data_IF_891893592553
#
_entry.id   IF_891893592553
#
_cell.length_a   1.000
_cell.length_b   1.000
_cell.length_c   1.000
_cell.angle_alpha   90.00
_cell.angle_beta   90.00
_cell.angle_gamma   90.00
#
_symmetry.space_group_name_H-M   'P 1'
#
loop_
_entity.id
_entity.type
_entity.pdbx_description
1 polymer ?
#
# COMPACT_ATOMS: atom_id res chain seq x y z
N UNK A 1 -0.65 -1.69 -23.12
CA UNK A 1 -0.13 -0.71 -22.27
C UNK A 1 -0.45 -1.78 -21.08
N UNK A 2 0.24 -1.61 -20.09
CA UNK A 2 -0.16 -2.52 -19.07
C UNK A 2 -0.67 -2.09 -17.80
N UNK A 3 -1.54 -2.48 -17.31
CA UNK A 3 -2.73 -2.08 -16.37
C UNK A 3 -2.31 -2.68 -14.86
N UNK A 4 -2.18 -1.38 -13.64
CA UNK A 4 -2.45 -1.62 -12.22
C UNK A 4 -3.34 -1.04 -12.15
N UNK A 5 -4.16 -1.92 -11.09
CA UNK A 5 -5.10 -1.68 -9.85
C UNK A 5 -4.37 -1.09 -8.54
N UNK A 6 -4.46 0.29 -7.92
CA UNK A 6 -3.95 0.79 -6.76
C UNK A 6 -5.22 1.19 -6.65
N UNK A 7 -5.66 0.62 -5.57
CA UNK A 7 -6.95 0.72 -4.32
C UNK A 7 -6.35 1.32 -3.43
N UNK A 8 -6.88 2.84 -2.51
CA UNK A 8 -6.85 3.50 -1.58
C UNK A 8 -6.04 4.34 -1.80
N UNK A 9 -6.23 6.03 -1.25
CA UNK A 9 -5.77 7.02 -1.85
C UNK A 9 -5.06 7.59 -0.65
N UNK A 10 -5.48 7.02 0.62
CA UNK A 10 -4.93 7.49 1.86
C UNK A 10 -3.16 7.91 1.62
N UNK A 11 -2.61 8.29 3.16
CA UNK A 11 -1.23 8.92 2.64
C UNK A 11 -0.02 7.83 1.91
N UNK A 12 0.19 6.46 2.02
CA UNK A 12 0.69 5.69 1.63
C UNK A 12 -0.04 5.68 -0.46
N UNK A 13 -0.81 5.47 -0.18
CA UNK A 13 -1.18 5.47 -1.80
C UNK A 13 -0.99 6.50 -2.53
N UNK A 14 -1.51 7.85 -2.10
CA UNK A 14 -1.04 9.14 -2.25
C UNK A 14 0.75 9.20 -2.76
N UNK A 15 1.50 8.78 -1.43
CA UNK A 15 3.00 8.40 -1.80
C UNK A 15 3.39 7.50 -2.98
N UNK A 16 2.89 6.46 -3.27
CA UNK A 16 3.21 5.59 -3.79
C UNK A 16 2.71 6.21 -5.31
N UNK A 17 1.21 6.77 -5.53
CA UNK A 17 1.37 7.09 -6.88
C UNK A 17 2.28 8.62 -7.20
N UNK A 18 2.76 9.44 -6.40
CA UNK A 18 3.63 10.27 -7.17
C UNK A 18 5.04 9.10 -7.06
N UNK A 19 5.26 8.34 -6.57
CA UNK A 19 6.57 7.19 -7.45
C UNK A 19 6.11 7.03 -8.61
N UNK A 20 5.08 6.18 -8.61
CA UNK A 20 4.46 5.71 -10.02
C UNK A 20 4.43 6.81 -11.13
N UNK A 21 4.15 8.31 -11.10
CA UNK A 21 3.99 9.53 -11.62
C UNK A 21 5.20 9.20 -12.12
N UNK A 22 6.40 9.10 -11.93
CA UNK A 22 8.03 9.50 -12.26
C UNK A 22 8.67 8.11 -12.73
N UNK A 23 7.97 6.92 -12.59
CA UNK A 23 8.98 5.75 -13.67
C UNK A 23 8.53 5.91 -15.23
N UNK A 24 9.55 5.74 -15.72
CA UNK A 24 10.31 5.65 -17.00
C UNK A 24 9.29 4.38 -18.06
N UNK A 25 8.62 3.41 -16.70
CA UNK A 25 7.66 2.70 -17.58
C UNK A 25 5.96 2.89 -18.05
N UNK A 26 5.97 2.47 -19.20
CA UNK A 26 4.44 3.07 -19.20
C UNK A 26 3.33 2.08 -18.80
N UNK A 27 2.93 2.59 -17.88
CA UNK A 27 1.68 1.64 -17.06
C UNK A 27 0.62 2.57 -17.11
N UNK A 28 -0.82 2.61 -17.36
CA UNK A 28 -2.01 2.62 -16.71
C UNK A 28 -2.18 2.24 -15.57
N UNK A 29 -2.27 3.62 -14.87
CA UNK A 29 -2.49 3.37 -13.27
C UNK A 29 -4.41 3.67 -13.37
N UNK A 30 -5.00 2.50 -12.26
CA UNK A 30 -5.93 2.83 -11.96
C UNK A 30 -6.12 2.71 -10.72
N UNK A 31 -6.16 4.29 -10.26
CA UNK A 31 -6.57 4.62 -9.27
C UNK A 31 -7.94 4.74 -8.23
N UNK A 32 -8.10 3.87 -7.78
CA UNK A 32 -9.42 3.28 -7.03
C UNK A 32 -9.31 3.78 -5.55
N UNK A 33 -10.67 4.43 -5.06
CA UNK A 33 -11.47 4.95 -3.90
C UNK A 33 -12.46 4.69 -3.83
N UNK A 34 -13.19 4.73 -2.22
CA UNK A 34 -14.20 5.11 -2.21
C UNK A 34 -15.24 6.61 -2.41
N UNK A 35 -13.60 7.25 -2.04
CA UNK A 35 -14.08 8.51 -2.46
C UNK A 35 -13.36 9.47 -3.55
N UNK A 36 -14.18 9.03 -5.45
CA UNK A 36 -13.30 9.34 -6.44
C UNK A 36 -12.79 10.29 -6.77
N UNK A 37 -13.94 11.78 -6.21
CA UNK A 37 -12.96 12.80 -6.48
C UNK A 37 -11.98 13.34 -5.26
N UNK A 38 -11.66 13.02 -4.29
CA UNK A 38 -9.93 12.75 -4.08
C UNK A 38 -9.02 11.74 -4.54
N UNK A 39 -9.58 10.95 -5.47
CA UNK A 39 -8.81 10.00 -6.13
C UNK A 39 -8.27 10.84 -7.44
N UNK A 40 -9.33 11.48 -8.24
CA UNK A 40 -9.06 12.48 -9.02
C UNK A 40 -8.13 13.72 -8.78
N UNK A 41 -8.57 13.90 -7.90
CA UNK A 41 -7.58 15.27 -7.60
C UNK A 41 -6.72 15.44 -7.21
N UNK A 42 -5.74 13.94 -6.98
CA UNK A 42 -4.55 13.49 -6.20
C UNK A 42 -3.81 12.85 -7.83
N UNK A 43 -4.74 12.29 -8.54
CA UNK A 43 -4.01 11.43 -10.00
C UNK A 43 -3.52 13.06 -10.91
N UNK A 44 -4.41 14.32 -10.70
CA UNK A 44 -4.16 15.57 -11.66
C UNK A 44 -2.86 16.15 -10.78
N UNK A 45 -2.99 16.26 -9.60
CA UNK A 45 -1.30 16.81 -8.52
C UNK A 45 -0.33 15.95 -9.66
N UNK A 46 -0.25 14.89 -9.33
CA UNK A 46 0.71 14.01 -9.55
C UNK A 46 1.23 14.34 -11.34
N UNK A 47 0.04 14.01 -11.96
CA UNK A 47 0.34 14.30 -13.64
C UNK A 47 1.01 15.94 -13.70
N UNK A 48 0.58 16.55 -12.85
CA UNK A 48 0.93 18.31 -13.45
C UNK A 48 2.38 18.25 -12.73
N UNK A 49 3.02 17.18 -11.15
CA UNK A 49 4.20 17.29 -10.70
C UNK A 49 5.16 16.60 -11.42
N UNK A 50 4.68 15.74 -12.47
CA UNK A 50 5.31 14.66 -13.29
C UNK A 50 5.41 15.56 -14.37
N UNK A 51 4.72 16.24 -14.93
CA UNK A 51 4.87 17.04 -15.99
C UNK A 51 6.34 18.22 -16.11
N UNK A 52 6.56 18.39 -14.64
CA UNK A 52 7.70 19.20 -14.33
C UNK A 52 9.13 18.62 -14.43
N UNK A 53 8.54 17.56 -14.63
CA UNK A 53 10.04 16.29 -15.31
C UNK A 53 10.08 15.23 -16.07
N UNK A 54 9.71 16.42 -17.48
CA UNK A 54 8.82 15.69 -18.79
C UNK A 54 8.18 14.40 -18.84
N UNK A 55 7.80 13.84 -17.73
CA UNK A 55 6.95 12.51 -17.80
C UNK A 55 5.33 13.15 -17.89
N UNK A 56 4.76 12.18 -18.61
CA UNK A 56 3.31 11.71 -19.00
C UNK A 56 2.75 10.63 -18.34
N UNK A 57 2.21 10.45 -17.16
CA UNK A 57 1.73 9.22 -16.71
C UNK A 57 0.51 9.12 -17.37
N UNK A 58 -0.47 8.02 -16.96
CA UNK A 58 -1.06 7.54 -17.68
C UNK A 58 -2.12 6.90 -16.42
N UNK A 59 -2.88 8.05 -15.62
CA UNK A 59 -4.26 8.01 -14.16
C UNK A 59 -5.36 7.95 -14.98
N UNK A 60 -5.90 7.08 -14.21
CA UNK A 60 -7.67 6.66 -14.41
C UNK A 60 -8.38 6.42 -12.89
N UNK A 61 -8.88 8.00 -12.32
CA UNK A 61 -9.65 7.73 -11.25
C UNK A 61 -10.58 6.72 -11.13
N UNK A 62 -11.39 6.16 -10.61
CA UNK A 62 -12.03 5.08 -10.23
C UNK A 62 -12.77 5.00 -9.08
N UNK A 63 -14.41 5.32 -9.15
CA UNK A 63 -14.87 4.80 -7.46
C UNK A 63 -14.73 3.13 -7.43
N UNK A 64 -14.52 2.61 -5.96
CA UNK A 64 -14.69 1.31 -5.38
C UNK A 64 -14.71 1.29 -4.16
N UNK A 65 -16.08 0.59 -4.06
CA UNK A 65 -16.07 0.06 -2.60
C UNK A 65 -16.14 -0.93 -2.36
N UNK A 66 -14.81 -1.57 -1.48
CA UNK A 66 -14.34 -2.99 -1.32
C UNK A 66 -15.60 -3.59 -0.47
N UNK A 67 -16.47 -3.33 0.25
CA UNK A 67 -17.33 -3.75 0.55
C UNK A 67 -18.53 -4.53 -0.12
N UNK A 68 -18.67 -3.85 -1.64
CA UNK A 68 -19.39 -4.59 -2.66
C UNK A 68 -18.53 -4.92 -3.65
N UNK A 69 -18.27 -6.36 -3.37
CA UNK A 69 -16.96 -7.43 -3.69
C UNK A 69 -17.67 -8.05 -5.23
N UNK A 70 -19.06 -7.56 -5.57
CA UNK A 70 -18.96 -8.39 -7.01
C UNK A 70 -19.14 -6.75 -7.90
N UNK A 71 -19.29 -6.27 -7.54
CA UNK A 71 -18.77 -4.21 -8.61
C UNK A 71 -16.86 -4.56 -8.47
N UNK A 72 -16.35 -5.09 -7.55
CA UNK A 72 -15.35 -4.59 -7.48
C UNK A 72 -14.68 -6.08 -8.43
N UNK A 73 -15.22 -7.13 -7.98
CA UNK A 73 -15.21 -8.36 -8.98
C UNK A 73 -14.92 -8.22 -10.32
N UNK A 74 -16.27 -7.55 -11.08
CA UNK A 74 -16.37 -6.94 -12.67
C UNK A 74 -15.57 -5.88 -12.58
N UNK A 75 -15.40 -4.89 -11.97
CA UNK A 75 -14.30 -3.85 -12.33
C UNK A 75 -12.90 -4.97 -12.55
N UNK A 76 -12.32 -5.98 -11.43
CA UNK A 76 -11.09 -6.31 -11.98
C UNK A 76 -10.88 -7.11 -13.23
N UNK A 77 -12.33 -7.89 -13.36
CA UNK A 77 -12.56 -8.78 -14.48
C UNK A 77 -12.52 -8.17 -16.00
N UNK A 78 -13.39 -6.71 -15.46
CA UNK A 78 -13.28 -6.07 -17.26
C UNK A 78 -11.67 -5.05 -17.56
N UNK A 79 -10.98 -4.96 -16.39
CA UNK A 79 -9.79 -3.92 -16.81
C UNK A 79 -8.48 -5.21 -16.71
N UNK A 80 -8.77 -5.99 -16.08
CA UNK A 80 -7.39 -7.41 -16.17
C UNK A 80 -6.18 -6.70 -15.97
N UNK A 81 -6.11 -6.23 -14.72
CA UNK A 81 -4.62 -5.68 -14.46
C UNK A 81 -3.42 -6.47 -14.13
N UNK A 82 -2.75 -6.19 -14.38
CA UNK A 82 -1.18 -7.25 -14.21
C UNK A 82 -0.71 -7.25 -12.77
N UNK A 83 -1.39 -6.25 -12.12
CA UNK A 83 -1.14 -5.88 -10.57
C UNK A 83 -1.99 -5.42 -9.93
N UNK A 84 -2.56 -5.57 -8.62
CA UNK A 84 -3.30 -5.20 -7.56
C UNK A 84 -2.70 -5.08 -6.58
N UNK A 85 -2.66 -3.65 -6.15
CA UNK A 85 -2.00 -2.67 -5.08
C UNK A 85 -3.55 -2.54 -3.78
N UNK A 86 -2.90 -3.57 -2.63
CA UNK A 86 -4.19 -2.63 -1.78
C UNK A 86 -3.61 -1.82 -0.71
N UNK A 87 -3.76 -0.33 -0.65
CA UNK A 87 -3.54 0.93 0.12
C UNK A 87 -4.01 0.51 1.14
N UNK A 88 -5.24 0.14 1.06
CA UNK A 88 -6.96 0.56 2.49
C UNK A 88 -6.51 0.08 3.77
N UNK A 89 -7.18 0.62 4.50
CA UNK A 89 -7.32 0.46 5.86
C UNK A 89 -8.27 1.00 6.29
N UNK A 90 -9.44 -0.10 7.14
CA UNK A 90 -10.71 0.76 7.97
C UNK A 90 -10.66 2.02 8.54
N UNK A 91 -9.40 2.22 9.40
CA UNK A 91 -8.77 3.51 9.64
C UNK A 91 -7.27 3.62 10.32
N UNK A 92 -6.49 4.63 10.00
CA UNK A 92 -5.12 4.79 10.61
C UNK A 92 -5.30 4.25 11.88
N UNK A 93 -3.65 3.74 12.27
CA UNK A 93 -3.46 3.26 13.48
C UNK A 93 -3.46 4.55 14.94
N UNK A 94 -3.66 5.52 14.00
CA UNK A 94 -3.01 7.27 14.93
C UNK A 94 -4.45 7.51 15.46
N UNK A 95 -5.92 6.85 14.96
CA UNK A 95 -7.03 7.26 14.93
C UNK A 95 -7.44 7.15 16.66
N UNK A 96 -7.21 6.24 17.28
CA UNK A 96 -7.13 6.05 18.76
C UNK A 96 -6.81 6.98 19.39
N UNK A 97 -5.24 7.68 19.13
CA UNK A 97 -5.24 8.60 19.95
C UNK A 97 -5.87 9.97 20.19
N UNK A 98 -7.00 9.81 19.68
CA UNK A 98 -7.90 11.04 19.88
C UNK A 98 -8.95 10.23 20.93
N UNK A 99 -8.99 8.93 21.11
CA UNK A 99 -9.82 8.71 22.41
C UNK A 99 -9.45 8.91 23.76
N UNK A 100 -10.53 8.83 24.66
CA UNK A 100 -10.00 9.08 26.46
C UNK A 100 -8.89 8.35 26.67
N UNK A 101 -8.10 8.75 27.81
CA UNK A 101 -6.90 8.26 28.04
C UNK A 101 -6.76 6.85 28.40
N UNK A 102 -7.79 6.42 29.12
CA UNK A 102 -8.19 5.30 30.05
C UNK A 102 -8.33 4.31 28.85
N UNK A 103 -9.11 4.39 27.49
CA UNK A 103 -9.64 4.11 26.70
C UNK A 103 -8.42 3.75 25.49
N UNK A 104 -7.69 4.32 25.32
CA UNK A 104 -6.62 4.47 24.54
C UNK A 104 -5.31 3.83 25.04
N UNK A 105 -5.05 3.96 26.07
CA UNK A 105 -4.53 3.13 27.69
C UNK A 105 -4.47 1.46 27.15
N UNK A 106 -6.02 1.41 27.14
CA UNK A 106 -6.49 -0.26 27.46
C UNK A 106 -6.36 -0.51 26.00
N UNK A 107 -6.34 -0.29 25.04
CA UNK A 107 -6.57 -0.76 23.13
C UNK A 107 -5.11 -0.60 23.10
N UNK A 108 -4.14 0.37 23.39
CA UNK A 108 -2.63 0.38 22.98
C UNK A 108 -2.24 -0.62 23.64
N UNK A 109 -2.34 -1.31 24.84
CA UNK A 109 -1.86 -1.99 25.68
C UNK A 109 -1.83 -3.72 24.59
N UNK A 110 -2.65 -3.72 24.00
CA UNK A 110 -3.17 -5.22 22.99
C UNK A 110 -2.32 -5.32 22.15
N UNK A 111 -1.00 -4.00 21.64
CA UNK A 111 -0.58 -4.03 20.64
C UNK A 111 -0.96 -4.29 19.41
N UNK A 112 -0.18 -4.80 18.38
CA UNK A 112 -0.40 -4.74 17.11
C UNK A 112 -1.30 -5.84 16.81
N UNK A 113 -1.92 -6.86 17.48
CA UNK A 113 -3.14 -7.65 17.64
C UNK A 113 -4.39 -6.96 17.45
N UNK A 114 -4.60 -6.12 18.52
CA UNK A 114 -5.73 -5.16 18.37
C UNK A 114 -6.71 -4.65 17.01
N UNK A 115 -5.82 -4.15 15.93
CA UNK A 115 -5.62 -3.86 14.94
C UNK A 115 -5.82 -4.40 13.73
N UNK A 116 -5.59 -5.76 13.95
CA UNK A 116 -5.40 -6.96 12.91
C UNK A 116 -6.93 -7.17 11.93
N UNK A 117 -8.19 -6.95 12.86
CA UNK A 117 -9.32 -6.78 12.00
C UNK A 117 -9.41 -5.20 10.86
N UNK A 118 -9.22 -4.26 11.27
CA UNK A 118 -9.19 -3.25 10.80
C UNK A 118 -8.18 -2.58 9.62
N UNK A 119 -6.91 -3.94 9.62
CA UNK A 119 -6.16 -4.10 8.92
C UNK A 119 -6.63 -4.96 7.58
N UNK A 120 -7.62 -6.23 8.08
CA UNK A 120 -6.88 -7.56 7.47
C UNK A 120 -8.55 -7.01 6.36
N UNK A 121 -9.70 -6.95 7.13
CA UNK A 121 -11.16 -6.22 6.19
C UNK A 121 -11.11 -6.54 5.16
N UNK A 122 -10.52 -4.73 4.65
CA UNK A 122 -10.44 -4.57 3.24
C UNK A 122 -9.53 -5.53 2.27
N UNK A 123 -8.24 -5.86 2.37
CA UNK A 123 -7.13 -6.30 1.91
C UNK A 123 -8.24 -8.14 1.72
N UNK A 124 -9.14 -8.28 2.56
CA UNK A 124 -9.59 -9.89 2.40
C UNK A 124 -10.86 -9.10 1.62
N UNK A 125 -11.58 -8.42 1.36
CA UNK A 125 -12.26 -8.28 0.39
C UNK A 125 -12.09 -8.04 -0.84
N UNK A 126 -11.01 -7.05 -1.05
CA UNK A 126 -10.29 -7.10 -2.13
C UNK A 126 -9.44 -8.61 -2.75
N UNK A 127 -8.96 -9.24 -1.74
CA UNK A 127 -8.48 -10.38 -2.27
C UNK A 127 -9.63 -11.56 -2.28
N UNK A 128 -10.61 -11.62 -2.21
CA UNK A 128 -11.79 -12.20 -2.51
C UNK A 128 -12.31 -11.64 -3.43
N UNK A 129 -12.44 -10.51 -3.99
CA UNK A 129 -12.95 -9.71 -5.61
C UNK A 129 -11.86 -10.19 -6.37
N UNK A 130 -10.55 -10.37 -6.34
CA UNK A 130 -9.96 -11.09 -7.42
C UNK A 130 -9.67 -12.38 -7.36
N UNK A 131 -9.87 -12.95 -6.80
CA UNK A 131 -9.84 -14.66 -6.85
C UNK A 131 -11.13 -14.86 -7.71
N UNK A 132 -12.45 -14.51 -7.45
CA UNK A 132 -13.68 -14.39 -8.00
C UNK A 132 -13.54 -14.03 -9.45
N UNK A 133 -12.81 -12.40 -9.51
CA UNK A 133 -12.54 -12.41 -11.02
C UNK A 133 -12.17 -13.44 -12.18
N UNK A 134 -11.29 -14.20 -11.63
CA UNK A 134 -10.37 -15.22 -12.85
C UNK A 134 -9.46 -14.65 -13.07
N UNK A 135 -9.01 -13.59 -12.69
CA UNK A 135 -7.58 -12.81 -13.49
C UNK A 135 -6.47 -12.86 -12.34
N UNK A 136 -5.23 -13.24 -13.43
CA UNK A 136 -4.33 -13.67 -12.65
C UNK A 136 -3.39 -12.52 -12.44
N UNK A 137 -3.46 -12.05 -11.26
CA UNK A 137 -2.54 -10.30 -11.09
C UNK A 137 -1.62 -10.65 -10.04
N UNK A 138 -0.52 -10.24 -9.83
CA UNK A 138 0.04 -9.86 -9.16
C UNK A 138 -0.29 -9.43 -7.57
N UNK A 139 -0.80 -9.59 -6.59
CA UNK A 139 -1.52 -9.01 -5.42
C UNK A 139 -0.48 -8.24 -4.23
N UNK A 140 -0.08 -7.05 -3.99
CA UNK A 140 0.44 -6.48 -3.15
C UNK A 140 -0.67 -6.07 -2.10
N UNK A 141 -0.45 -6.72 -1.16
CA UNK A 141 -0.58 -5.92 0.21
C UNK A 141 0.14 -5.09 1.07
N UNK A 142 -0.53 -4.23 1.33
CA UNK A 142 0.51 -2.99 2.50
C UNK A 142 0.02 -3.24 3.48
N UNK A 143 -0.90 -3.36 3.78
CA UNK A 143 -1.96 -2.91 5.56
C UNK A 143 -1.60 -4.12 6.34
N UNK A 144 -0.72 -3.87 6.73
CA UNK A 144 -0.10 -4.64 7.96
C UNK A 144 0.23 -5.74 7.65
N UNK A 145 1.06 -6.03 6.40
CA UNK A 145 1.13 -7.68 5.64
C UNK A 145 1.76 -8.58 6.27
N UNK A 146 2.57 -8.45 7.63
CA UNK A 146 3.34 -8.92 7.92
C UNK A 146 1.86 -10.43 9.12
N UNK A 147 1.33 -9.43 9.71
CA UNK A 147 0.29 -10.21 10.29
C UNK A 147 -0.70 -10.72 9.27
N UNK A 148 -1.52 -9.37 8.49
CA UNK A 148 -2.85 -9.66 7.37
C UNK A 148 -2.53 -11.12 6.07
N UNK A 149 -1.18 -10.72 5.12
CA UNK A 149 -0.84 -11.73 4.69
C UNK A 149 -0.49 -13.24 5.28
N UNK A 150 0.00 -13.60 6.42
CA UNK A 150 0.08 -14.95 7.09
C UNK A 150 -1.70 -15.48 7.08
N UNK A 151 -2.50 -14.60 7.46
CA UNK A 151 -4.05 -14.80 7.93
C UNK A 151 -4.90 -15.32 6.21
N UNK A 152 -4.73 -14.40 5.37
CA UNK A 152 -4.89 -13.99 4.33
C UNK A 152 -4.91 -15.82 3.58
N UNK A 153 -3.26 -15.87 3.34
CA UNK A 153 -2.90 -17.20 3.23
C UNK A 153 -3.43 -18.33 3.57
N UNK A 154 -4.04 -18.56 4.98
CA UNK A 154 -4.26 -19.50 5.33
C UNK A 154 -6.27 -19.69 4.98
N UNK A 155 -6.64 -18.50 4.27
CA UNK A 155 -8.06 -18.28 3.70
C UNK A 155 -7.71 -18.98 1.93
N UNK A 156 -6.82 -19.16 1.63
CA UNK A 156 -6.14 -18.86 0.14
C UNK A 156 -6.84 -17.87 -0.72
N UNK A 157 -6.62 -16.30 0.04
CA UNK A 157 -6.26 -15.56 -0.42
C UNK A 157 -5.35 -14.68 -0.26
N UNK A 158 -3.93 -15.50 -0.59
CA UNK A 158 -2.73 -15.53 -0.11
C UNK A 158 -2.00 -13.84 -1.11
N UNK A 159 -1.60 -12.52 -0.59
CA UNK A 159 -1.44 -11.81 -1.27
C UNK A 159 0.03 -12.30 -1.90
N UNK A 160 0.77 -11.99 -3.37
CA UNK A 160 1.67 -12.34 -3.51
C UNK A 160 3.23 -12.20 -2.47
N UNK A 161 2.89 -10.65 -2.47
CA UNK A 161 3.98 -9.82 -1.85
C UNK A 161 3.49 -8.71 -0.82
N UNK A 162 4.04 -8.85 0.47
CA UNK A 162 3.89 -7.70 1.68
C UNK A 162 4.60 -6.42 1.34
N UNK A 163 4.53 -5.25 2.01
CA UNK A 163 5.36 -4.25 1.99
C UNK A 163 6.28 -4.49 3.37
N UNK A 164 6.91 -3.96 3.87
CA UNK A 164 8.04 -4.08 5.17
C UNK A 164 8.33 -2.17 4.94
N UNK A 165 8.01 -2.19 6.91
CA UNK A 165 9.23 -0.90 6.80
C UNK A 165 11.34 -0.90 7.21
N UNK A 166 11.00 -2.20 6.65
CA UNK A 166 12.70 -2.48 6.48
C UNK A 166 13.86 -1.43 5.56
N UNK A 167 12.51 -1.51 4.11
CA UNK A 167 13.50 -0.78 3.16
C UNK A 167 12.97 0.87 3.54
N UNK A 168 12.54 1.34 4.68
CA UNK A 168 12.72 2.30 5.15
C UNK A 168 14.08 3.03 6.10
N UNK A 169 14.81 1.85 6.48
CA UNK A 169 16.20 1.82 7.78
C UNK A 169 16.97 1.88 6.24
N UNK A 170 17.12 0.70 5.21
CA UNK A 170 18.25 0.69 4.41
C UNK A 170 18.86 2.09 3.25
N UNK A 171 17.66 3.09 2.95
CA UNK A 171 18.95 4.13 2.50
C UNK A 171 19.45 5.17 4.05
N UNK A 172 18.58 5.30 5.41
CA UNK A 172 19.54 5.51 6.29
C UNK A 172 20.45 5.04 6.20
N UNK A 173 20.84 3.65 6.45
CA UNK A 173 21.81 2.34 7.07
C UNK A 173 23.06 3.33 5.95
N UNK A 174 22.74 2.83 4.42
CA UNK A 174 23.39 3.39 3.40
C UNK A 174 24.07 4.90 3.79
N UNK A 175 23.46 5.70 3.93
CA UNK A 175 23.73 7.29 4.54
C UNK A 175 24.68 7.49 5.46
N UNK A 176 24.51 6.96 6.41
CA UNK A 176 25.57 6.73 7.76
C UNK A 176 26.91 5.95 7.62
N UNK A 177 26.78 5.02 6.55
CA UNK A 177 27.93 4.11 6.65
C UNK A 177 28.81 5.01 5.37
N UNK A 178 28.07 5.47 4.31
CA UNK A 178 28.84 6.41 3.29
C UNK A 178 29.44 7.69 3.91
N UNK A 179 28.71 8.50 4.70
CA UNK A 179 29.38 9.41 5.91
C UNK A 179 30.36 8.88 6.34
N UNK A 180 30.46 7.92 7.08
CA UNK A 180 31.65 7.44 7.85
C UNK A 180 33.22 6.52 7.21
N UNK A 181 32.55 6.29 5.98
CA UNK A 181 33.96 5.89 5.33
C UNK A 181 34.11 6.26 3.92
N UNK A 182 33.44 7.96 3.71
CA UNK A 182 34.06 8.95 2.86
C UNK A 182 33.57 8.01 1.08
N UNK A 183 33.17 6.61 1.28
CA UNK A 183 32.68 5.97 -0.05
C UNK A 183 31.27 6.75 -0.38
N UNK A 184 31.09 6.81 -1.97
CA UNK A 184 29.66 6.81 -2.50
C UNK A 184 28.56 6.26 -1.83
N UNK A 185 27.18 6.77 -1.44
CA UNK A 185 26.14 6.33 -1.46
C UNK A 185 25.97 4.90 -2.10
N UNK A 186 26.05 4.68 -3.44
CA UNK A 186 25.62 4.21 -4.56
C UNK A 186 26.61 3.04 -4.55
N UNK A 187 27.52 3.49 -3.88
CA UNK A 187 28.50 1.77 -3.83
C UNK A 187 28.37 1.19 -2.39
N UNK A 188 27.58 1.42 -1.09
CA UNK A 188 27.15 0.89 -0.65
C UNK A 188 25.86 -0.24 -0.69
N UNK A 189 26.15 -0.94 -0.22
CA UNK A 189 25.12 -2.18 -0.83
C UNK A 189 24.38 -2.96 1.06
N UNK A 190 23.37 -3.09 1.42
CA UNK A 190 22.38 -3.71 2.02
C UNK A 190 21.69 -4.73 2.21
N UNK A 191 21.73 -6.17 2.81
CA UNK A 191 21.26 -6.78 2.82
C UNK A 191 20.11 -6.95 4.06
N UNK A 192 18.92 -6.82 4.24
CA UNK A 192 18.21 -6.60 5.60
C UNK A 192 17.25 -7.58 5.71
N UNK A 193 17.08 -8.36 6.71
CA UNK A 193 15.64 -9.15 7.02
C UNK A 193 15.66 -8.97 8.58
N UNK A 194 14.37 -8.28 8.95
CA UNK A 194 14.17 -7.50 9.95
C UNK A 194 12.38 -8.37 10.56
N UNK A 195 12.26 -8.66 11.68
CA UNK A 195 10.96 -8.30 12.21
C UNK A 195 10.16 -6.72 12.38
N UNK A 196 9.44 -7.03 12.00
CA UNK A 196 8.24 -5.71 11.98
C UNK A 196 8.75 -5.06 13.28
N UNK A 197 8.65 -5.93 14.59
CA UNK A 197 8.92 -5.46 15.99
C UNK A 197 10.74 -4.25 15.61
N UNK A 198 11.44 -4.28 14.63
CA UNK A 198 12.67 -3.63 14.82
C UNK A 198 11.88 -2.03 14.62
N UNK A 199 11.10 -1.55 14.05
CA UNK A 199 10.20 -0.29 14.09
C UNK A 199 9.08 0.16 15.12
N UNK A 200 8.96 -0.89 15.51
CA UNK A 200 7.97 -0.52 17.13
C UNK A 200 8.08 -0.99 18.29
N UNK A 201 9.62 -0.95 18.88
CA UNK A 201 9.99 -1.27 19.66
C UNK A 201 8.91 -0.41 20.88
N UNK A 202 8.48 -1.00 21.86
CA UNK A 202 8.27 -0.72 23.66
C UNK A 202 8.85 0.32 24.09
N UNK A 203 8.00 1.71 23.75
CA UNK A 203 8.58 3.24 24.78
C UNK A 203 7.87 2.33 26.24
#
# INVERSE_FOLDING_TARGET
MEKVLMVGTGDVGAHLLEFMAREDYPFEVIVADIDEEKARLLCNNAMIGAAHHGKDPHFRPVKIDLFDVEGTTELIRKEKPSAVINLTVMHTWHLIRQLPEDVYAKISSAALGAWLPCQLTLAMKLGQALKESGVKAHYINTSLSCLTNPVLGKIGLAPTIGIGNVDLIAPAVRTYIAQQTGVPRASVETYQVCHHQHWVYPR
#
